data_IF_327492392534
#
_entry.id   IF_327492392534
#
_cell.length_a   1.000
_cell.length_b   1.000
_cell.length_c   1.000
_cell.angle_alpha   90.00
_cell.angle_beta   90.00
_cell.angle_gamma   90.00
#
_symmetry.space_group_name_H-M   'P 1'
#
loop_
_entity.id
_entity.type
_entity.pdbx_description
1 polymer ?
#
# COMPACT_ATOMS: atom_id res chain seq x y z
N UNK A 1 -1.04 -29.60 46.08
CA UNK A 1 -0.14 -28.64 45.27
C UNK A 1 1.10 -29.62 43.85
N UNK A 2 1.01 -30.35 43.76
CA UNK A 2 2.13 -30.96 42.79
C UNK A 2 0.87 -31.03 41.45
N UNK A 3 -0.36 -31.33 41.54
CA UNK A 3 -1.48 -31.30 40.24
C UNK A 3 -1.64 -29.83 39.47
N UNK A 4 -1.47 -28.51 40.39
CA UNK A 4 -1.62 -27.57 39.89
C UNK A 4 -0.67 -26.97 39.31
N UNK A 5 0.40 -27.37 39.63
CA UNK A 5 1.55 -26.48 38.87
C UNK A 5 2.11 -27.31 37.53
N UNK A 6 1.50 -28.19 37.44
CA UNK A 6 1.73 -28.92 35.81
C UNK A 6 0.35 -28.59 34.97
N UNK A 7 -0.82 -27.88 35.49
CA UNK A 7 -1.48 -26.76 34.71
C UNK A 7 -1.35 -26.10 34.47
N UNK A 8 -0.60 -24.77 35.55
CA UNK A 8 -0.19 -23.44 35.04
C UNK A 8 0.90 -23.62 33.82
N UNK A 9 2.09 -24.85 34.30
CA UNK A 9 3.28 -24.94 32.94
C UNK A 9 2.52 -25.28 31.45
N UNK A 10 1.10 -25.90 31.26
CA UNK A 10 0.85 -26.49 30.14
C UNK A 10 -0.40 -25.13 29.50
N UNK A 11 -0.44 -24.36 30.54
CA UNK A 11 -1.08 -23.01 30.32
C UNK A 11 -0.45 -22.06 29.84
N UNK A 12 0.74 -22.14 29.71
CA UNK A 12 2.02 -21.10 29.42
C UNK A 12 2.56 -21.49 28.46
N UNK A 13 3.01 -22.98 27.73
CA UNK A 13 3.03 -23.80 26.81
C UNK A 13 2.26 -23.39 25.63
N UNK A 14 1.07 -23.03 25.58
CA UNK A 14 -0.07 -22.94 25.08
C UNK A 14 -0.14 -21.16 24.17
N UNK A 15 0.10 -20.34 25.10
CA UNK A 15 0.63 -19.16 24.86
C UNK A 15 1.64 -18.43 23.74
N UNK A 16 2.84 -19.82 23.86
CA UNK A 16 4.14 -19.27 23.35
C UNK A 16 3.85 -19.66 21.81
N UNK A 17 2.60 -20.65 21.55
CA UNK A 17 2.61 -21.41 20.12
C UNK A 17 2.05 -20.15 19.00
N UNK A 18 1.21 -19.15 18.92
CA UNK A 18 1.02 -17.84 18.45
C UNK A 18 1.90 -16.71 17.97
N UNK A 19 3.39 -16.84 18.36
CA UNK A 19 4.22 -16.21 17.29
C UNK A 19 4.39 -16.73 16.20
N UNK A 20 3.72 -16.15 15.45
CA UNK A 20 4.09 -16.27 13.65
C UNK A 20 5.45 -15.68 13.44
N UNK A 21 5.88 -17.03 13.12
CA UNK A 21 7.51 -16.01 12.73
C UNK A 21 7.24 -15.90 11.27
N UNK A 22 7.46 -14.15 11.22
CA UNK A 22 7.21 -13.82 9.58
C UNK A 22 8.28 -13.91 8.86
N UNK A 23 8.27 -15.05 8.31
CA UNK A 23 9.09 -15.19 6.91
C UNK A 23 9.93 -13.69 6.97
N UNK A 24 11.29 -13.27 6.52
CA UNK A 24 12.38 -12.46 6.26
C UNK A 24 12.02 -12.24 5.21
N UNK A 25 11.55 -10.90 4.80
CA UNK A 25 11.27 -10.62 3.04
C UNK A 25 12.27 -10.95 2.00
N UNK A 26 11.94 -11.30 0.71
CA UNK A 26 13.30 -11.73 0.26
C UNK A 26 13.98 -10.58 -0.36
N UNK A 27 15.22 -10.91 -0.30
CA UNK A 27 16.41 -9.67 -0.33
C UNK A 27 15.95 -8.79 -1.98
N UNK A 28 15.78 -9.62 -3.04
CA UNK A 28 15.11 -8.88 -4.20
C UNK A 28 13.93 -7.66 -4.42
N UNK A 29 12.83 -8.46 -3.00
CA UNK A 29 11.91 -7.27 -3.39
C UNK A 29 12.71 -6.05 -2.64
N UNK A 30 13.25 -6.44 -1.58
CA UNK A 30 13.85 -4.78 -1.22
C UNK A 30 14.42 -4.20 -2.03
N UNK A 31 15.16 -4.75 -2.94
CA UNK A 31 15.85 -4.42 -3.71
C UNK A 31 14.94 -3.83 -4.85
N UNK A 32 14.01 -4.39 -5.20
CA UNK A 32 13.16 -3.36 -6.19
C UNK A 32 12.64 -2.35 -5.57
N UNK A 33 12.30 -2.38 -4.09
CA UNK A 33 11.82 -1.28 -3.83
C UNK A 33 12.87 -0.03 -3.57
N UNK A 34 14.00 -0.31 -3.60
CA UNK A 34 15.20 0.67 -3.31
C UNK A 34 15.58 1.28 -4.27
N UNK A 35 15.45 0.82 -5.68
CA UNK A 35 15.91 1.10 -7.07
C UNK A 35 14.52 1.86 -7.69
N UNK A 36 12.98 1.73 -6.89
CA UNK A 36 11.92 2.26 -7.62
C UNK A 36 11.39 3.62 -7.87
N UNK A 37 12.60 4.51 -7.35
CA UNK A 37 12.10 5.70 -7.84
C UNK A 37 12.78 6.22 -8.83
N UNK A 38 14.23 5.50 -9.25
CA UNK A 38 15.36 6.24 -9.50
C UNK A 38 14.87 5.18 -11.37
N UNK A 39 14.48 4.44 -11.35
CA UNK A 39 14.35 3.27 -11.90
C UNK A 39 13.65 2.19 -12.35
N UNK A 40 12.43 2.66 -12.33
CA UNK A 40 11.17 1.62 -12.04
C UNK A 40 11.14 0.91 -12.87
N UNK A 41 11.98 0.92 -14.76
CA UNK A 41 11.82 -0.33 -15.23
C UNK A 41 12.54 -1.34 -14.85
N UNK A 42 13.54 -1.44 -14.06
CA UNK A 42 14.78 -2.02 -13.67
C UNK A 42 13.81 -3.27 -12.33
N UNK A 43 13.05 -2.21 -11.50
CA UNK A 43 12.06 -2.78 -10.57
C UNK A 43 10.91 -3.45 -10.92
N UNK A 44 10.78 -3.44 -12.28
CA UNK A 44 9.35 -4.07 -12.65
C UNK A 44 9.58 -5.24 -13.18
N UNK A 45 11.02 -5.26 -13.89
CA UNK A 45 11.77 -6.36 -14.19
C UNK A 45 12.42 -7.29 -13.29
N UNK A 46 12.94 -6.72 -12.23
CA UNK A 46 13.31 -7.60 -11.42
C UNK A 46 12.00 -8.45 -11.09
N UNK A 47 11.10 -7.53 -10.29
CA UNK A 47 9.51 -8.16 -9.91
C UNK A 47 8.74 -8.93 -10.83
N UNK A 48 9.18 -8.77 -11.68
CA UNK A 48 8.09 -9.83 -12.84
C UNK A 48 9.54 -10.93 -12.84
N UNK A 49 10.75 -11.21 -12.55
CA UNK A 49 11.32 -12.37 -12.64
C UNK A 49 10.66 -13.60 -11.84
N UNK A 50 10.27 -12.94 -10.31
CA UNK A 50 10.15 -13.77 -9.29
C UNK A 50 8.49 -13.84 -9.30
N UNK A 51 7.92 -13.73 -10.52
CA UNK A 51 6.39 -14.56 -10.63
C UNK A 51 5.57 -15.32 -10.71
N UNK A 52 7.03 -16.48 -10.95
CA UNK A 52 6.89 -18.10 -10.57
C UNK A 52 7.36 -18.37 -8.87
N UNK A 53 8.41 -17.67 -8.57
CA UNK A 53 9.01 -18.15 -6.93
C UNK A 53 8.04 -17.86 -6.07
N UNK A 54 7.36 -16.38 -6.34
CA UNK A 54 7.10 -15.63 -5.26
C UNK A 54 5.38 -16.39 -5.12
N UNK A 55 4.88 -17.25 -5.90
CA UNK A 55 3.08 -18.17 -5.75
C UNK A 55 3.68 -18.68 -4.37
N UNK A 56 5.07 -19.63 -3.98
CA UNK A 56 5.61 -20.30 -3.10
C UNK A 56 5.92 -19.84 -1.69
N UNK A 57 5.44 -18.39 -1.64
CA UNK A 57 5.81 -17.16 -0.59
C UNK A 57 4.21 -17.30 0.25
N UNK A 58 4.42 -16.87 1.66
CA UNK A 58 3.68 -16.73 2.43
C UNK A 58 2.68 -15.39 1.42
N UNK A 59 1.36 -15.86 2.05
CA UNK A 59 0.38 -14.53 1.75
C UNK A 59 1.00 -13.10 1.90
N UNK A 60 1.23 -12.66 2.74
CA UNK A 60 2.23 -10.84 3.14
C UNK A 60 3.05 -11.21 2.07
N UNK A 61 4.02 -11.85 1.98
CA UNK A 61 4.95 -11.46 0.38
C UNK A 61 4.44 -11.28 -0.96
N UNK A 62 3.63 -12.14 -1.09
CA UNK A 62 2.85 -12.13 -2.40
C UNK A 62 1.95 -11.13 -2.72
N UNK A 63 1.11 -10.50 -1.40
CA UNK A 63 0.78 -9.00 -1.77
C UNK A 63 1.62 -7.79 -1.62
N UNK A 64 2.38 -7.74 -0.95
CA UNK A 64 3.08 -6.85 -1.05
C UNK A 64 4.15 -6.77 -2.20
N UNK A 65 4.57 -8.41 -3.26
CA UNK A 65 5.03 -8.40 -4.26
C UNK A 65 3.96 -7.66 -5.63
N UNK A 66 2.85 -8.11 -4.98
CA UNK A 66 1.55 -7.52 -6.41
C UNK A 66 1.73 -5.72 -5.91
N UNK A 67 1.61 -5.65 -4.78
CA UNK A 67 1.68 -3.82 -4.66
C UNK A 67 2.76 -3.26 -5.36
N UNK A 68 4.14 -3.84 -4.99
CA UNK A 68 5.24 -3.09 -5.70
C UNK A 68 5.36 -3.08 -7.28
N UNK A 69 4.61 -3.98 -8.31
CA UNK A 69 4.25 -4.37 -9.27
C UNK A 69 3.72 -3.19 -9.91
N UNK A 70 2.02 -3.26 -9.12
CA UNK A 70 1.57 -2.02 -8.86
C UNK A 70 2.24 -0.71 -8.90
N UNK A 71 2.74 -0.09 -7.97
CA UNK A 71 3.50 0.88 -7.93
C UNK A 71 4.40 0.77 -9.07
N UNK A 72 5.48 0.09 -9.62
CA UNK A 72 6.31 0.50 -10.70
C UNK A 72 5.75 0.54 -11.71
N UNK A 73 4.77 -0.10 -12.52
CA UNK A 73 3.73 0.38 -13.49
C UNK A 73 3.13 1.85 -13.27
N UNK A 74 2.55 2.13 -12.33
CA UNK A 74 1.93 3.61 -11.86
C UNK A 74 3.38 4.24 -12.53
N UNK A 75 4.16 4.13 -11.79
CA UNK A 75 5.21 4.93 -12.22
C UNK A 75 5.84 5.11 -13.70
N UNK A 76 5.96 3.81 -14.81
CA UNK A 76 5.98 3.71 -15.82
C UNK A 76 5.02 4.46 -16.53
N UNK A 77 3.84 5.07 -16.07
CA UNK A 77 2.94 5.21 -16.57
C UNK A 77 1.67 4.73 -17.64
N UNK A 78 1.81 3.24 -16.82
CA UNK A 78 1.07 2.37 -17.39
C UNK A 78 -0.03 1.94 -17.11
N UNK A 79 -0.99 2.26 -17.41
CA UNK A 79 -2.04 2.34 -16.53
C UNK A 79 -2.85 1.24 -16.57
N UNK A 80 -3.38 1.27 -15.51
CA UNK A 80 -4.52 -0.15 -14.82
C UNK A 80 -5.53 -0.25 -15.61
N UNK A 81 -6.24 -1.60 -15.98
CA UNK A 81 -6.90 -1.65 -16.84
C UNK A 81 -8.20 -2.39 -16.32
N UNK A 82 -7.75 -2.65 -14.86
CA UNK A 82 -9.01 -3.74 -13.78
C UNK A 82 -8.39 -3.28 -12.03
N UNK A 83 -9.07 -2.77 -11.86
CA UNK A 83 -9.36 -2.73 -10.54
C UNK A 83 -8.86 -4.18 -9.52
N UNK A 84 -9.03 -5.03 -9.69
CA UNK A 84 -9.29 -6.90 -9.52
C UNK A 84 -8.23 -7.06 -8.07
N UNK A 85 -7.02 -6.70 -9.06
CA UNK A 85 -5.91 -7.05 -8.21
C UNK A 85 -5.37 -5.94 -6.56
N UNK A 86 -5.69 -4.70 -7.23
CA UNK A 86 -5.56 -3.91 -6.02
C UNK A 86 -6.69 -4.37 -4.95
N UNK A 87 -8.28 -4.01 -5.36
CA UNK A 87 -8.72 -4.33 -4.06
C UNK A 87 -8.62 -5.71 -3.53
N UNK A 88 -7.85 -6.64 -3.59
CA UNK A 88 -7.76 -8.29 -3.16
C UNK A 88 -6.27 -7.53 -2.21
N UNK A 89 -5.67 -6.87 -2.83
CA UNK A 89 -4.24 -6.27 -1.49
C UNK A 89 -4.98 -5.14 -0.49
N UNK A 90 -6.16 -4.33 -1.05
CA UNK A 90 -6.52 -3.55 -0.16
C UNK A 90 -7.55 -4.42 1.02
N UNK A 91 -7.92 -5.44 0.34
CA UNK A 91 -8.72 -5.97 1.66
C UNK A 91 -7.78 -6.79 2.54
N UNK A 92 -6.64 -7.67 1.87
CA UNK A 92 -5.53 -8.12 2.69
C UNK A 92 -5.04 -7.28 3.71
N UNK A 93 -4.86 -5.86 3.49
CA UNK A 93 -4.31 -5.15 4.29
C UNK A 93 -5.24 -4.50 5.37
N UNK A 94 -6.61 -4.63 5.00
CA UNK A 94 -7.55 -3.62 6.09
C UNK A 94 -7.24 -4.75 7.28
N UNK A 95 -7.03 -6.18 6.82
CA UNK A 95 -6.99 -7.26 7.88
C UNK A 95 -5.83 -7.50 8.41
N UNK A 96 -4.66 -7.48 7.69
CA UNK A 96 -3.08 -7.47 8.27
C UNK A 96 -2.15 -6.99 7.93
N UNK A 97 -2.59 -5.57 6.97
CA UNK A 97 -1.22 -4.78 7.20
C UNK A 97 -1.72 -3.58 7.90
N UNK A 98 -0.25 -2.46 7.86
CA UNK A 98 -0.29 -1.79 8.64
C UNK A 98 -0.86 -0.80 8.17
N UNK A 99 -1.17 0.26 8.99
CA UNK A 99 -1.79 1.87 7.91
C UNK A 99 -1.02 2.35 6.77
N UNK A 100 0.46 2.17 7.24
CA UNK A 100 0.91 2.81 6.14
C UNK A 100 0.93 2.02 4.74
N UNK A 101 0.86 0.87 4.95
CA UNK A 101 0.57 -0.32 3.83
C UNK A 101 -0.95 -0.21 3.15
N UNK A 102 -2.04 -0.30 4.20
CA UNK A 102 -3.15 -0.19 3.60
C UNK A 102 -3.10 1.51 3.14
N UNK A 103 -2.79 2.69 3.82
CA UNK A 103 -2.93 4.03 2.90
C UNK A 103 -2.11 3.91 1.26
N UNK A 104 -1.17 3.00 1.43
CA UNK A 104 -0.36 3.14 -0.03
C UNK A 104 -1.66 1.86 -0.96
N UNK A 105 -1.90 0.84 -0.65
CA UNK A 105 -3.10 0.51 -1.21
C UNK A 105 -4.39 1.46 -1.45
N UNK A 106 -4.86 2.37 -0.54
CA UNK A 106 -5.62 2.66 -1.00
C UNK A 106 -5.20 3.77 -1.89
N UNK A 107 -4.28 4.19 -1.66
CA UNK A 107 -3.56 5.46 -3.28
C UNK A 107 -3.50 4.83 -4.50
N UNK A 108 -2.86 3.52 -4.58
CA UNK A 108 -3.23 2.51 -6.03
C UNK A 108 -4.53 1.60 -6.23
N UNK A 109 -5.47 1.87 -5.44
CA UNK A 109 -7.08 1.83 -5.64
C UNK A 109 -7.69 3.00 -6.48
N UNK A 110 -7.28 4.30 -6.03
CA UNK A 110 -7.78 5.49 -6.42
C UNK A 110 -6.68 5.93 -7.73
N UNK A 111 -5.51 5.42 -8.22
CA UNK A 111 -4.96 5.09 -9.39
C UNK A 111 -5.31 4.37 -10.56
N UNK A 112 -5.97 3.39 -9.65
CA UNK A 112 -6.75 2.34 -10.88
C UNK A 112 -8.17 2.89 -11.08
N UNK A 113 -8.86 3.72 -10.44
CA UNK A 113 -10.00 4.15 -11.05
C UNK A 113 -9.74 5.11 -11.48
N UNK A 114 -8.71 6.01 -11.28
CA UNK A 114 -8.45 7.29 -12.09
C UNK A 114 -7.99 6.94 -13.56
N UNK A 115 -7.15 5.80 -13.69
CA UNK A 115 -7.14 5.15 -14.74
C UNK A 115 -7.96 4.17 -16.06
N UNK A 116 -8.90 4.21 -15.11
CA UNK A 116 -10.18 3.52 -15.78
C UNK A 116 -11.36 4.36 -16.00
N UNK A 117 -11.09 6.07 -15.78
CA UNK A 117 -11.92 6.94 -16.21
C UNK A 117 -13.14 7.25 -14.70
N UNK A 118 -13.29 6.59 -14.05
CA UNK A 118 -13.76 6.50 -12.51
C UNK A 118 -13.66 7.46 -11.53
N UNK A 119 -13.36 8.68 -11.75
CA UNK A 119 -13.41 9.61 -11.26
C UNK A 119 -14.10 9.91 -9.97
N UNK A 120 -15.27 9.73 -9.25
CA UNK A 120 -15.91 9.44 -8.23
C UNK A 120 -15.33 8.74 -7.23
N UNK A 121 -15.15 7.43 -7.73
CA UNK A 121 -14.10 6.15 -6.99
C UNK A 121 -12.87 6.71 -6.67
N UNK A 122 -12.38 7.43 -7.22
CA UNK A 122 -11.07 7.61 -7.54
C UNK A 122 -10.87 8.39 -6.15
N UNK A 123 -11.54 9.55 -6.42
CA UNK A 123 -11.56 10.50 -5.51
C UNK A 123 -11.95 10.19 -3.63
N UNK A 124 -12.81 8.88 -3.96
CA UNK A 124 -13.29 7.89 -2.43
C UNK A 124 -11.66 7.82 -2.00
N UNK A 125 -11.50 6.78 -3.21
CA UNK A 125 -10.17 6.20 -2.97
C UNK A 125 -8.79 6.92 -2.38
N UNK A 126 -8.54 8.11 -2.61
CA UNK A 126 -7.79 8.98 -1.92
C UNK A 126 -8.33 9.36 -0.96
N UNK A 127 -9.55 9.53 -0.69
CA UNK A 127 -10.31 10.45 0.87
C UNK A 127 -9.71 9.38 1.51
N UNK A 128 -10.12 7.35 1.69
CA UNK A 128 -9.82 6.96 2.61
C UNK A 128 -8.42 6.56 2.33
N UNK A 129 -7.14 6.75 2.03
CA UNK A 129 -6.06 6.88 1.69
C UNK A 129 -5.23 8.19 2.74
N UNK A 130 -6.24 9.20 2.38
CA UNK A 130 -5.77 10.32 3.54
C UNK A 130 -5.94 10.15 5.10
N UNK A 131 -7.19 9.61 5.28
CA UNK A 131 -8.17 9.34 6.34
C UNK A 131 -7.42 8.46 7.02
N UNK A 132 -6.38 7.62 6.82
CA UNK A 132 -6.00 6.03 7.30
C UNK A 132 -4.51 6.64 7.54
N UNK A 133 -4.37 7.19 6.73
CA UNK A 133 -2.33 8.06 6.67
C UNK A 133 -2.43 9.33 7.31
N UNK A 134 -3.75 9.89 7.93
CA UNK A 134 -3.46 11.18 8.93
C UNK A 134 -2.35 11.30 10.36
N UNK A 135 -2.17 10.01 10.57
CA UNK A 135 -1.06 10.08 11.44
C UNK A 135 0.64 9.59 11.10
N UNK A 136 0.36 9.39 9.89
CA UNK A 136 1.31 8.94 9.46
C UNK A 136 2.41 9.33 8.55
N UNK A 137 3.70 9.35 8.87
CA UNK A 137 4.81 10.18 8.91
C UNK A 137 5.52 10.07 6.96
N UNK A 138 4.37 9.39 6.13
CA UNK A 138 4.96 9.29 4.54
C UNK A 138 4.37 9.85 4.19
N UNK A 139 5.32 11.26 4.46
CA UNK A 139 4.95 12.71 3.45
C UNK A 139 4.53 12.79 1.95
N UNK A 140 5.53 11.46 1.90
CA UNK A 140 6.06 11.45 0.04
C UNK A 140 4.49 10.81 -0.37
N UNK A 141 3.75 9.31 0.28
CA UNK A 141 2.09 9.10 -0.31
C UNK A 141 1.41 10.74 0.27
N UNK A 142 1.02 11.00 1.43
CA UNK A 142 0.36 11.85 1.62
C UNK A 142 0.19 13.42 0.69
N UNK A 143 1.51 13.66 0.29
CA UNK A 143 1.48 14.77 -0.87
C UNK A 143 0.94 14.27 -1.93
N UNK A 144 1.32 12.89 -2.60
CA UNK A 144 0.86 12.55 -3.51
C UNK A 144 -1.02 12.05 -3.66
N UNK A 145 -1.59 11.38 -2.69
CA UNK A 145 -2.95 11.77 -1.85
C UNK A 145 -3.77 12.91 -2.45
N UNK A 146 -3.38 13.90 -1.64
CA UNK A 146 -3.85 15.32 -2.05
C UNK A 146 -3.74 15.69 -2.95
N UNK A 147 -2.56 15.71 -4.23
CA UNK A 147 -2.40 16.19 -5.24
C UNK A 147 -3.40 15.61 -6.47
N UNK A 148 -3.57 14.04 -6.45
CA UNK A 148 -4.31 13.10 -7.40
C UNK A 148 -5.83 13.94 -7.21
N UNK A 149 -6.10 14.12 -5.57
CA UNK A 149 -8.03 14.56 -4.79
C UNK A 149 -7.99 15.81 -6.10
N UNK A 150 -6.86 16.66 -5.35
CA UNK A 150 -7.34 17.97 -6.52
C UNK A 150 -7.03 18.12 -8.06
N UNK A 151 -6.27 17.31 -8.46
CA UNK A 151 -6.87 17.22 -10.02
C UNK A 151 -8.55 16.38 -10.09
N UNK A 152 -8.88 15.42 -10.07
CA UNK A 152 -9.87 14.88 -10.10
C UNK A 152 -11.13 16.05 -9.65
N UNK A 153 -11.18 16.52 -8.27
CA UNK A 153 -11.78 17.80 -8.47
C UNK A 153 -12.10 18.78 -9.08
N UNK A 154 -11.10 19.39 -9.07
CA UNK A 154 -10.66 20.39 -10.67
C UNK A 154 -11.52 20.17 -11.52
N UNK A 155 -11.53 18.80 -12.17
CA UNK A 155 -11.62 18.08 -13.69
C UNK A 155 -13.22 18.27 -13.17
N UNK A 156 -13.75 17.80 -12.04
CA UNK A 156 -15.39 17.71 -11.96
C UNK A 156 -15.78 19.75 -11.66
N UNK A 157 -14.52 20.04 -11.38
CA UNK A 157 -15.52 21.59 -11.48
C UNK A 157 -15.39 22.22 -9.83
N UNK A 158 -15.11 21.48 -8.97
CA UNK A 158 -15.26 21.40 -7.44
C UNK A 158 -13.86 22.28 -7.18
N UNK A 159 -13.96 23.44 -7.41
CA UNK A 159 -12.45 24.20 -7.66
C UNK A 159 -11.87 24.33 -5.97
N UNK A 160 -12.90 24.92 -5.20
CA UNK A 160 -12.83 25.39 -3.94
C UNK A 160 -12.16 24.19 -2.79
N UNK A 161 -12.81 22.89 -3.22
CA UNK A 161 -11.97 21.68 -2.54
C UNK A 161 -11.17 21.22 -3.13
N UNK A 162 -10.75 21.40 -4.42
CA UNK A 162 -9.45 21.15 -5.12
C UNK A 162 -8.90 22.17 -4.10
N UNK A 163 -8.88 23.61 -4.22
CA UNK A 163 -7.60 24.17 -4.01
C UNK A 163 -7.32 23.64 -2.18
N UNK A 164 -7.81 23.13 -1.64
CA UNK A 164 -7.75 22.66 -0.16
C UNK A 164 -6.91 21.61 -0.96
N UNK A 165 -7.47 20.13 -1.42
CA UNK A 165 -6.19 19.80 -1.90
C UNK A 165 -5.37 19.68 -1.68
N UNK A 166 -4.98 21.04 -3.40
CA UNK A 166 -3.79 21.26 -3.62
C UNK A 166 -3.06 21.74 -2.12
N UNK A 167 -3.05 22.87 -1.63
CA UNK A 167 -2.89 22.95 -0.22
C UNK A 167 -2.36 21.76 0.68
N UNK A 168 -3.03 21.49 1.15
CA UNK A 168 -2.62 20.28 1.71
C UNK A 168 -1.41 19.04 0.93
N UNK A 169 -1.85 18.79 -0.60
CA UNK A 169 -0.29 18.58 -0.93
C UNK A 169 0.99 19.29 -0.76
N UNK A 170 1.00 20.69 -1.24
CA UNK A 170 2.06 21.74 -0.83
C UNK A 170 2.53 20.98 0.77
N UNK A 171 1.63 21.24 1.76
CA UNK A 171 1.96 21.08 2.73
C UNK A 171 2.89 20.18 3.30
N UNK A 172 2.17 18.51 2.95
CA UNK A 172 2.83 17.13 2.99
C UNK A 172 4.35 17.21 2.25
N UNK A 173 4.61 17.70 0.92
CA UNK A 173 5.32 18.02 0.31
C UNK A 173 6.69 18.78 0.80
N UNK A 174 7.03 19.65 1.41
CA UNK A 174 7.40 20.43 2.13
C UNK A 174 7.76 19.76 3.64
N UNK A 175 7.24 18.46 4.19
CA UNK A 175 7.94 17.73 5.33
C UNK A 175 8.82 16.65 4.37
N UNK A 176 8.81 16.60 3.56
CA UNK A 176 9.20 15.19 2.65
C UNK A 176 10.74 15.76 2.00
N UNK A 177 11.28 16.29 2.51
CA UNK A 177 12.25 17.37 2.62
C UNK A 177 13.48 16.70 3.41
#
# INVERSE_FOLDING_TARGET
>A
MKRTLGLTLLLFATLFSCMRQEKPLPAELSRAESVMWEHPDSALLCLSSLDSSIMNEPENIRMYHALLKIKAKDKLYIPHESDSLIKSIVQYYEGYGTPDQLMEAYYYLGSAYRDMGDAPRAVRAFQDAADIGKDSKRYDILGRVYEQMGYRLAYQGLYDEALEAYRKSYEYKMYDK
#
